data_IF_626814596375
#
_entry.id   IF_626814596375
#
_cell.length_a   1.000
_cell.length_b   1.000
_cell.length_c   1.000
_cell.angle_alpha   90.00
_cell.angle_beta   90.00
_cell.angle_gamma   90.00
#
_symmetry.space_group_name_H-M   'P 1'
#
loop_
_entity.id
_entity.type
_entity.pdbx_description
1 polymer ?
#
# COMPACT_ATOMS: atom_id res chain seq x y z
N UNK A 1 -3.48 2.07 -27.25
CA UNK A 1 -3.61 2.83 -26.15
C UNK A 1 -4.12 4.61 -26.17
N UNK A 2 -3.80 4.89 -27.41
CA UNK A 2 -4.37 6.08 -27.65
C UNK A 2 -5.65 6.55 -27.29
N UNK A 3 -6.27 5.75 -28.00
CA UNK A 3 -8.07 6.10 -27.85
C UNK A 3 -8.61 5.84 -26.27
N UNK A 4 -7.69 5.34 -25.66
CA UNK A 4 -8.56 5.58 -23.94
C UNK A 4 -7.75 7.24 -23.45
N UNK A 5 -6.78 7.35 -24.16
CA UNK A 5 -6.16 8.51 -23.06
C UNK A 5 -6.74 9.91 -24.24
N UNK A 6 -7.32 9.48 -24.89
CA UNK A 6 -8.33 10.62 -25.81
C UNK A 6 -9.34 10.76 -25.67
N UNK A 7 -9.81 9.56 -24.80
CA UNK A 7 -11.45 9.64 -24.26
C UNK A 7 -11.42 10.09 -22.93
N UNK A 8 -10.62 9.68 -22.12
CA UNK A 8 -10.01 10.48 -20.56
C UNK A 8 -10.55 12.27 -21.14
N UNK A 9 -9.34 12.74 -22.03
CA UNK A 9 -9.34 13.83 -21.91
C UNK A 9 -10.89 14.51 -22.87
N UNK A 10 -11.40 14.12 -23.76
CA UNK A 10 -12.59 14.39 -24.61
C UNK A 10 -13.74 14.80 -23.28
N UNK A 11 -13.57 13.47 -22.31
CA UNK A 11 -14.96 13.81 -21.03
C UNK A 11 -14.57 14.96 -20.39
N UNK A 12 -13.46 15.00 -20.07
CA UNK A 12 -12.81 16.56 -18.78
C UNK A 12 -13.34 17.91 -19.72
N UNK A 13 -12.75 18.11 -21.25
CA UNK A 13 -12.95 19.35 -21.55
C UNK A 13 -14.70 19.30 -21.56
N UNK A 14 -15.77 18.37 -21.80
CA UNK A 14 -17.17 18.39 -22.09
C UNK A 14 -17.84 19.33 -20.38
N UNK A 15 -17.43 19.45 -19.73
CA UNK A 15 -17.69 19.24 -18.35
C UNK A 15 -17.04 20.65 -17.64
N UNK A 16 -16.39 21.19 -17.84
CA UNK A 16 -15.54 22.13 -17.82
C UNK A 16 -15.08 22.14 -16.19
N UNK A 17 -14.17 21.28 -15.77
CA UNK A 17 -13.08 21.23 -14.52
C UNK A 17 -11.65 21.41 -15.10
N UNK A 18 -11.47 22.36 -13.94
CA UNK A 18 -9.93 23.20 -13.95
C UNK A 18 -9.76 22.47 -12.87
N UNK A 19 -7.84 22.16 -12.90
CA UNK A 19 -7.20 21.74 -11.86
C UNK A 19 -6.76 22.29 -10.99
N UNK A 20 -7.24 22.00 -9.54
CA UNK A 20 -6.82 22.52 -8.38
C UNK A 20 -5.33 22.37 -8.29
N UNK A 21 -4.40 23.76 -8.01
CA UNK A 21 -3.40 24.14 -8.16
C UNK A 21 -2.33 22.69 -6.95
N UNK A 22 -2.45 22.45 -6.24
CA UNK A 22 -2.12 21.06 -5.21
C UNK A 22 -2.15 19.74 -6.11
N UNK A 23 -2.98 19.56 -7.17
CA UNK A 23 -3.00 18.31 -8.31
C UNK A 23 -2.67 18.00 -9.50
N UNK A 24 -2.27 19.44 -10.01
CA UNK A 24 -1.99 19.83 -11.41
C UNK A 24 -1.30 19.04 -11.70
N UNK A 25 -0.38 18.68 -11.33
CA UNK A 25 0.98 17.39 -11.31
C UNK A 25 0.71 16.31 -11.81
N UNK A 26 -0.65 15.60 -11.45
CA UNK A 26 -0.81 14.31 -11.24
C UNK A 26 -2.04 13.73 -12.50
N UNK A 27 -2.97 15.24 -13.21
CA UNK A 27 -3.97 15.11 -13.92
C UNK A 27 -5.21 13.51 -13.67
N UNK A 28 -5.05 13.22 -12.43
CA UNK A 28 -5.94 11.91 -11.63
C UNK A 28 -7.40 12.73 -11.32
N UNK A 29 -8.41 12.05 -11.49
CA UNK A 29 -9.74 12.53 -11.48
C UNK A 29 -10.33 12.63 -10.20
N UNK A 30 -10.23 14.09 -10.23
CA UNK A 30 -10.74 14.95 -8.88
C UNK A 30 -11.90 14.46 -8.31
N UNK A 31 -13.02 13.81 -9.30
CA UNK A 31 -14.47 13.94 -8.30
C UNK A 31 -14.60 13.24 -7.17
N UNK A 32 -13.66 12.15 -6.46
CA UNK A 32 -13.44 11.71 -5.38
C UNK A 32 -13.10 12.77 -4.64
N UNK A 33 -11.89 13.28 -4.03
CA UNK A 33 -11.33 14.55 -4.22
C UNK A 33 -12.02 15.53 -3.64
N UNK A 34 -13.03 16.24 -4.57
CA UNK A 34 -13.86 17.07 -4.22
C UNK A 34 -14.80 17.09 -3.22
N UNK A 35 -15.16 16.30 -3.58
CA UNK A 35 -16.62 15.37 -3.03
C UNK A 35 -16.33 15.35 -1.68
N UNK A 36 -14.84 14.65 -0.95
CA UNK A 36 -14.60 13.63 0.39
C UNK A 36 -13.36 14.87 0.36
N UNK A 37 -13.04 16.13 0.37
CA UNK A 37 -12.02 17.02 0.34
C UNK A 37 -11.09 15.42 0.81
N UNK A 38 -10.48 14.60 0.26
CA UNK A 38 -9.41 13.63 0.63
C UNK A 38 -8.83 13.73 -1.04
N UNK A 39 -7.43 14.22 -0.56
CA UNK A 39 -6.44 14.21 -1.72
C UNK A 39 -5.13 13.47 -1.26
N UNK A 40 -4.53 12.64 -2.53
CA UNK A 40 -3.44 11.55 -2.17
C UNK A 40 -2.43 12.85 -1.98
N UNK A 41 -1.20 12.12 -1.10
CA UNK A 41 -0.08 12.82 -0.96
C UNK A 41 1.23 11.76 -1.73
N UNK A 42 1.75 13.11 -2.64
CA UNK A 42 2.75 13.12 -3.34
C UNK A 42 3.92 12.36 -3.10
N UNK A 43 4.42 13.36 -1.94
CA UNK A 43 5.40 12.60 -1.05
C UNK A 43 5.47 11.02 -0.45
N UNK A 44 4.44 10.85 -0.07
CA UNK A 44 4.47 9.25 0.32
C UNK A 44 4.12 8.14 -0.78
N UNK A 45 3.46 8.52 -1.69
CA UNK A 45 3.32 8.38 -3.09
C UNK A 45 4.53 6.93 -4.15
N UNK A 46 4.17 6.22 -4.22
CA UNK A 46 4.84 5.33 -5.35
C UNK A 46 4.31 4.68 -6.32
N UNK A 47 4.27 4.84 -7.83
CA UNK A 47 3.76 4.16 -8.93
C UNK A 47 5.28 2.77 -8.93
N UNK A 48 4.17 1.88 -9.20
CA UNK A 48 4.90 0.66 -9.55
C UNK A 48 4.66 0.26 -10.83
N UNK A 49 5.31 -0.58 -11.78
CA UNK A 49 4.84 -1.02 -13.21
C UNK A 49 5.13 -2.27 -13.15
N UNK A 50 4.50 -3.03 -14.27
CA UNK A 50 4.78 -4.39 -14.49
C UNK A 50 4.49 -4.87 -15.99
N UNK A 51 5.17 -5.21 -16.71
CA UNK A 51 4.73 -5.98 -18.04
C UNK A 51 5.20 -4.37 -18.85
N UNK A 52 5.95 -3.44 -18.74
CA UNK A 52 6.51 -2.49 -19.43
C UNK A 52 7.71 -2.77 -19.38
N UNK A 53 8.49 -1.83 -20.67
CA UNK A 53 9.67 -1.18 -21.04
C UNK A 53 10.66 -0.65 -20.22
N UNK A 54 11.71 -0.66 -20.13
CA UNK A 54 12.28 0.85 -19.04
C UNK A 54 11.92 2.01 -19.19
N UNK A 55 12.13 1.96 -20.47
CA UNK A 55 11.85 3.11 -20.98
C UNK A 55 10.39 4.13 -20.80
N UNK A 56 9.76 3.02 -20.76
CA UNK A 56 8.47 3.62 -21.08
C UNK A 56 8.11 4.02 -19.22
N UNK A 57 8.65 2.88 -18.66
CA UNK A 57 8.80 2.94 -16.81
C UNK A 57 8.84 4.66 -16.49
N UNK A 58 10.11 4.91 -17.21
CA UNK A 58 10.98 6.41 -16.97
C UNK A 58 9.82 7.66 -17.53
N UNK A 59 9.76 7.18 -18.79
CA UNK A 59 8.53 7.90 -19.43
C UNK A 59 7.30 8.44 -18.44
N UNK A 60 6.54 6.63 -17.93
CA UNK A 60 5.47 7.07 -17.06
C UNK A 60 5.63 8.03 -15.70
N UNK A 61 6.80 7.69 -15.13
CA UNK A 61 7.45 8.19 -14.04
C UNK A 61 7.63 10.02 -14.20
N UNK A 62 8.04 10.41 -15.09
CA UNK A 62 7.98 12.09 -15.49
C UNK A 62 6.43 12.27 -15.87
N UNK A 63 6.01 11.72 -16.42
CA UNK A 63 4.31 12.29 -16.62
C UNK A 63 3.28 12.33 -15.25
N UNK A 64 3.70 11.14 -14.49
CA UNK A 64 2.94 11.13 -13.21
C UNK A 64 3.49 11.95 -12.35
N UNK A 65 5.16 12.50 -12.25
CA UNK A 65 6.34 12.85 -11.41
C UNK A 65 5.60 12.36 -9.88
N UNK A 66 5.54 10.86 -9.75
CA UNK A 66 5.56 10.33 -8.74
C UNK A 66 6.33 9.59 -8.86
N UNK A 67 7.29 9.55 -7.62
CA UNK A 67 8.77 8.55 -8.11
C UNK A 67 8.18 6.78 -8.19
N UNK A 68 9.36 6.37 -8.66
CA UNK A 68 9.21 5.00 -9.30
C UNK A 68 9.68 3.88 -8.37
N UNK A 69 8.76 3.11 -7.33
CA UNK A 69 8.98 2.11 -6.08
C UNK A 69 9.42 1.10 -6.68
N UNK A 70 10.72 0.03 -5.93
CA UNK A 70 11.14 -1.20 -6.33
C UNK A 70 11.08 -1.91 -4.97
N UNK A 71 10.36 -3.22 -5.45
CA UNK A 71 10.38 -4.24 -4.34
C UNK A 71 11.46 -4.50 -3.49
N UNK A 72 11.78 -4.94 -2.68
CA UNK A 72 10.68 -5.12 -1.74
C UNK A 72 10.04 -3.85 -0.92
N UNK A 73 8.44 -3.80 -0.82
CA UNK A 73 8.31 -2.39 -0.10
C UNK A 73 6.97 -2.60 0.99
N UNK A 74 7.18 -2.16 2.22
CA UNK A 74 6.40 -2.21 3.37
C UNK A 74 4.98 -1.59 2.71
N UNK A 75 3.45 -2.26 3.13
CA UNK A 75 2.30 -2.18 3.35
C UNK A 75 1.85 -3.02 4.00
N UNK A 76 1.37 -1.95 5.14
CA UNK A 76 0.46 -2.14 6.60
C UNK A 76 1.48 -3.26 7.16
N UNK A 77 2.89 -2.78 7.80
CA UNK A 77 3.98 -3.69 7.92
C UNK A 77 4.18 -5.12 7.00
N UNK A 78 3.70 -5.54 6.56
CA UNK A 78 4.13 -6.50 5.27
C UNK A 78 4.70 -5.98 4.11
N UNK A 79 6.40 -6.62 4.23
CA UNK A 79 6.58 -6.36 2.78
C UNK A 79 6.04 -7.19 1.69
N UNK A 80 5.83 -6.22 0.97
CA UNK A 80 5.27 -6.45 -0.66
C UNK A 80 6.34 -6.88 -1.55
N UNK A 81 6.53 -8.23 -1.68
CA UNK A 81 7.14 -8.72 -2.97
C UNK A 81 6.84 -9.54 -4.08
N UNK A 82 7.68 -9.65 -5.16
CA UNK A 82 7.24 -10.53 -5.87
C UNK A 82 7.89 -11.44 -5.64
N UNK A 83 8.90 -11.97 -4.91
CA UNK A 83 9.32 -13.65 -4.50
C UNK A 83 8.53 -13.86 -3.90
N UNK A 84 8.69 -15.11 -3.78
CA UNK A 84 8.10 -16.49 -2.66
C UNK A 84 8.51 -15.66 -1.45
N UNK A 85 7.66 -15.56 -0.16
CA UNK A 85 7.97 -15.17 0.90
C UNK A 85 9.20 -16.06 1.63
N UNK A 86 10.43 -15.52 2.07
CA UNK A 86 11.48 -16.34 2.52
C UNK A 86 11.09 -16.50 3.93
N UNK A 87 11.42 -17.31 4.92
CA UNK A 87 11.11 -17.46 6.44
C UNK A 87 11.86 -16.51 7.01
N UNK A 88 12.89 -15.61 6.78
CA UNK A 88 13.20 -14.40 7.02
C UNK A 88 11.97 -13.18 6.74
N UNK A 89 11.71 -13.11 5.70
CA UNK A 89 10.77 -11.99 6.17
C UNK A 89 9.19 -12.37 6.43
N UNK A 90 9.31 -13.57 7.09
CA UNK A 90 7.99 -13.72 8.22
C UNK A 90 8.93 -13.66 9.81
N UNK A 91 9.96 -13.22 9.77
CA UNK A 91 10.59 -13.02 11.26
C UNK A 91 9.60 -12.22 11.86
N UNK A 92 9.38 -11.25 11.16
CA UNK A 92 8.53 -9.80 12.01
C UNK A 92 7.24 -10.32 12.08
N UNK A 93 6.63 -11.06 12.03
CA UNK A 93 5.84 -11.68 12.41
C UNK A 93 5.78 -12.70 13.06
N UNK A 94 6.99 -13.27 13.59
CA UNK A 94 7.29 -14.33 14.96
C UNK A 94 7.44 -13.66 15.65
N UNK A 95 8.74 -12.48 15.74
CA UNK A 95 8.76 -11.53 16.62
C UNK A 95 8.06 -11.11 17.21
N UNK A 96 6.73 -10.87 16.60
CA UNK A 96 5.00 -9.92 17.31
C UNK A 96 4.50 -10.81 18.03
N UNK A 97 4.48 -12.18 17.57
CA UNK A 97 3.53 -13.40 18.23
C UNK A 97 4.13 -13.69 19.59
N UNK A 98 5.74 -13.58 19.11
CA UNK A 98 6.48 -14.00 20.48
C UNK A 98 6.55 -12.88 21.74
N UNK A 99 6.81 -11.68 21.02
CA UNK A 99 6.25 -10.27 22.22
C UNK A 99 5.27 -10.40 22.95
N UNK A 100 4.47 -10.94 22.25
CA UNK A 100 2.91 -10.60 22.90
C UNK A 100 2.59 -11.53 23.72
N UNK A 101 3.39 -12.95 23.41
CA UNK A 101 3.25 -14.31 24.45
C UNK A 101 4.43 -13.95 26.05
N UNK A 102 5.36 -13.35 25.56
CA UNK A 102 6.30 -13.31 26.58
C UNK A 102 6.09 -12.04 27.40
N UNK A 103 5.12 -11.20 27.04
CA UNK A 103 4.66 -9.92 28.14
C UNK A 103 3.73 -10.59 28.84
N UNK A 104 3.41 -11.42 28.96
CA UNK A 104 2.24 -12.50 29.73
C UNK A 104 2.98 -13.59 30.24
N UNK A 105 4.19 -14.14 30.04
CA UNK A 105 4.83 -15.14 30.72
C UNK A 105 5.29 -14.91 32.45
N UNK A 106 5.55 -13.40 32.24
CA UNK A 106 5.42 -13.01 33.55
C UNK A 106 4.48 -12.56 34.29
N UNK A 107 3.16 -12.90 34.36
CA UNK A 107 2.02 -12.97 34.94
C UNK A 107 1.62 -14.16 35.39
N UNK A 108 1.08 -14.28 36.56
CA UNK A 108 0.71 -15.40 37.63
C UNK A 108 -0.75 -15.58 36.98
N UNK A 109 -0.64 -16.83 35.79
CA UNK A 109 -1.61 -17.28 34.77
C UNK A 109 -1.98 -18.38 35.49
N UNK A 110 -3.27 -19.36 35.52
CA UNK A 110 -3.15 -20.94 35.72
C UNK A 110 -2.86 -21.65 34.11
N UNK A 111 -2.55 -22.58 34.06
CA UNK A 111 -2.36 -23.10 32.69
C UNK A 111 -3.27 -23.28 31.69
N UNK A 112 -4.34 -23.83 32.33
CA UNK A 112 -5.41 -23.56 31.20
C UNK A 112 -5.69 -22.00 30.89
N UNK A 113 -5.50 -20.96 31.87
CA UNK A 113 -5.43 -19.53 30.69
C UNK A 113 -4.47 -19.23 29.96
N UNK A 114 -2.90 -19.95 30.11
CA UNK A 114 -1.83 -19.89 29.39
C UNK A 114 -2.33 -20.45 27.98
N UNK A 115 -3.00 -22.02 27.97
CA UNK A 115 -3.34 -22.47 26.37
C UNK A 115 -4.39 -21.62 25.66
N UNK A 116 -5.31 -21.13 26.83
CA UNK A 116 -6.57 -19.94 25.76
C UNK A 116 -5.82 -18.82 25.20
N UNK A 117 -4.91 -18.32 26.04
CA UNK A 117 -4.25 -17.20 25.48
C UNK A 117 -3.52 -17.24 24.56
N UNK A 118 -2.58 -18.33 24.44
CA UNK A 118 -1.39 -18.85 23.08
C UNK A 118 -2.55 -18.98 22.28
N UNK A 119 -3.19 -19.71 22.11
CA UNK A 119 -4.58 -19.97 21.37
C UNK A 119 -5.19 -19.04 20.74
N UNK A 120 -5.81 -17.86 21.84
CA UNK A 120 -6.29 -16.78 21.15
C UNK A 120 -5.16 -15.18 20.68
N UNK A 121 -4.34 -15.33 20.72
CA UNK A 121 -3.08 -14.93 19.92
C UNK A 121 -2.27 -15.52 18.71
N UNK A 122 -2.82 -16.80 18.48
CA UNK A 122 -2.62 -18.15 17.27
C UNK A 122 -3.20 -17.47 16.04
N UNK A 123 -4.55 -17.46 16.96
CA UNK A 123 -5.78 -17.48 16.11
C UNK A 123 -5.89 -15.96 15.74
N UNK A 124 -5.64 -15.17 16.06
CA UNK A 124 -5.37 -13.34 15.94
C UNK A 124 -4.27 -13.16 14.91
N UNK A 125 -3.44 -14.22 15.16
CA UNK A 125 -2.61 -13.78 14.34
C UNK A 125 -2.43 -13.92 13.26
N UNK A 126 -3.12 -15.69 12.93
CA UNK A 126 -3.47 -15.92 11.59
C UNK A 126 -4.30 -15.50 10.93
N UNK A 127 -5.54 -14.98 11.22
CA UNK A 127 -6.75 -14.17 10.92
C UNK A 127 -6.39 -12.70 10.37
N UNK A 128 -5.07 -12.20 10.76
CA UNK A 128 -4.64 -11.24 10.08
C UNK A 128 -3.86 -10.90 8.76
#
# INVERSE_FOLDING_TARGET
>A
MEAFNSLLLMNMRKYGYDFHPSCDKLKLTHEFGDKAGLYPNLDKSLCFFSGVSNETEIRLGRILSIPVGTFPVKYLGVSLTTAVLTTSDCRFFMDKVKNSIDVWSHKNISFAGRVVLINSVLFGAFNY
#
